data_IF_894610363003
#
_entry.id   IF_894610363003
#
_cell.length_a   1.000
_cell.length_b   1.000
_cell.length_c   1.000
_cell.angle_alpha   90.00
_cell.angle_beta   90.00
_cell.angle_gamma   90.00
#
_symmetry.space_group_name_H-M   'P 1'
#
loop_
_entity.id
_entity.type
_entity.pdbx_description
1 polymer ?
#
# COMPACT_ATOMS: atom_id res chain seq x y z
N UNK A 1 -10.25 -2.11 -4.26
CA UNK A 1 -10.61 -3.33 -3.53
C UNK A 1 -10.92 -3.10 -2.24
N UNK A 2 -10.33 -2.45 -1.39
CA UNK A 2 -10.55 -2.00 0.25
C UNK A 2 -12.48 -1.43 0.15
N UNK A 3 -12.27 -0.06 -1.21
CA UNK A 3 -13.66 0.25 -1.03
C UNK A 3 -14.54 -0.22 -1.35
N UNK A 4 -14.29 -1.84 -2.11
CA UNK A 4 -15.64 -2.54 -2.57
C UNK A 4 -15.90 -3.26 -1.66
N UNK A 5 -15.00 -4.08 -0.42
CA UNK A 5 -15.14 -5.19 0.85
C UNK A 5 -15.44 -4.41 1.37
N UNK A 6 -15.30 -3.11 1.91
CA UNK A 6 -16.21 -2.54 2.72
C UNK A 6 -17.38 -2.02 2.99
N UNK A 7 -17.60 -1.97 1.79
CA UNK A 7 -19.20 -1.57 1.15
C UNK A 7 -20.09 -2.85 1.39
N UNK A 8 -19.58 -4.29 0.88
CA UNK A 8 -20.63 -5.33 0.98
C UNK A 8 -20.61 -6.16 2.15
N UNK A 9 -19.31 -5.69 3.27
CA UNK A 9 -19.51 -6.34 4.61
C UNK A 9 -20.33 -5.55 5.19
N UNK A 10 -21.12 -4.44 4.85
CA UNK A 10 -22.42 -3.85 5.92
C UNK A 10 -21.45 -3.18 7.43
N UNK A 11 -20.50 -2.92 7.47
CA UNK A 11 -20.07 -2.63 8.91
C UNK A 11 -19.46 -4.01 9.66
N UNK A 12 -19.76 -5.22 9.11
CA UNK A 12 -18.99 -6.64 9.50
C UNK A 12 -17.55 -6.15 9.95
N UNK A 13 -17.08 -5.57 8.54
CA UNK A 13 -15.79 -5.61 8.80
C UNK A 13 -15.17 -4.48 8.44
N UNK A 14 -14.44 -4.12 8.56
CA UNK A 14 -13.41 -2.50 8.44
C UNK A 14 -12.31 -3.15 7.35
N UNK A 15 -12.19 -2.76 6.00
CA UNK A 15 -11.09 -2.92 5.24
C UNK A 15 -10.19 -2.04 4.61
N UNK A 16 -9.25 -1.86 4.93
CA UNK A 16 -8.13 -0.82 4.27
C UNK A 16 -7.10 -1.05 3.34
N UNK A 17 -6.47 -0.50 2.74
CA UNK A 17 -5.40 -0.47 1.73
C UNK A 17 -4.30 -0.21 2.40
N UNK A 18 -2.89 -0.49 2.40
CA UNK A 18 -2.03 -0.04 2.83
C UNK A 18 -0.63 0.07 1.81
N UNK A 19 -0.31 1.03 1.88
CA UNK A 19 1.18 1.10 1.00
C UNK A 19 2.17 1.32 2.04
N UNK A 20 3.04 0.55 2.19
CA UNK A 20 4.32 0.76 2.89
C UNK A 20 5.68 1.28 2.79
N UNK A 21 5.26 2.58 1.81
CA UNK A 21 6.35 3.03 0.87
C UNK A 21 7.58 2.12 0.06
N UNK A 22 8.75 2.54 -0.10
CA UNK A 22 9.31 1.72 -0.79
C UNK A 22 10.25 1.10 0.02
N UNK A 23 10.15 -0.36 -0.57
CA UNK A 23 10.80 -1.53 0.53
C UNK A 23 11.87 -2.56 -0.54
N UNK A 24 13.07 -2.15 -0.09
CA UNK A 24 13.98 -3.59 -0.95
C UNK A 24 13.45 -4.54 -1.02
N UNK A 25 13.17 -5.23 -1.90
CA UNK A 25 12.38 -6.75 -2.22
C UNK A 25 13.29 -6.91 -3.63
N UNK A 26 12.96 -8.54 -3.81
CA UNK A 26 13.58 -9.21 -4.88
C UNK A 26 12.68 -8.67 -6.18
N UNK A 27 11.66 -8.14 -5.82
CA UNK A 27 11.07 -7.64 -7.23
C UNK A 27 11.56 -5.96 -8.16
N UNK A 28 12.40 -5.66 -6.87
CA UNK A 28 13.55 -4.13 -7.10
C UNK A 28 14.78 -4.64 -8.04
N UNK A 29 14.97 -6.00 -8.12
CA UNK A 29 16.04 -6.94 -8.51
C UNK A 29 15.67 -7.13 -10.06
N UNK A 30 14.79 -7.46 -10.84
CA UNK A 30 13.88 -7.38 -11.95
C UNK A 30 14.76 -6.28 -12.85
N UNK A 31 14.84 -6.37 -13.88
CA UNK A 31 15.02 -5.60 -14.74
C UNK A 31 14.22 -4.24 -15.02
N UNK A 32 12.89 -4.58 -15.06
CA UNK A 32 11.71 -3.53 -14.60
C UNK A 32 11.49 -2.61 -13.46
N UNK A 33 11.82 -3.18 -12.56
CA UNK A 33 12.24 -2.89 -11.15
C UNK A 33 13.22 -1.90 -11.03
N UNK A 34 14.72 -1.92 -11.15
CA UNK A 34 15.87 -1.04 -11.47
C UNK A 34 15.29 -0.22 -11.84
N UNK A 35 14.93 0.46 -13.52
CA UNK A 35 14.69 1.04 -14.15
C UNK A 35 13.68 1.99 -13.62
N UNK A 36 12.68 0.96 -13.16
CA UNK A 36 11.68 2.20 -11.99
C UNK A 36 11.93 2.47 -11.02
N UNK A 37 13.00 2.05 -10.39
CA UNK A 37 13.57 2.08 -9.07
C UNK A 37 14.70 3.31 -9.43
N UNK A 38 15.05 3.30 -10.42
CA UNK A 38 16.36 4.65 -11.19
C UNK A 38 15.47 5.92 -11.18
N UNK A 39 14.24 5.36 -12.21
CA UNK A 39 13.55 7.18 -12.37
C UNK A 39 13.29 7.27 -11.72
N UNK A 40 12.60 7.55 -10.22
CA UNK A 40 12.89 8.33 -8.75
C UNK A 40 13.96 8.02 -7.81
N UNK A 41 14.70 8.03 -8.63
CA UNK A 41 16.31 8.32 -7.45
C UNK A 41 16.37 7.61 -6.32
N UNK A 42 16.08 6.20 -6.68
CA UNK A 42 15.98 5.37 -5.23
C UNK A 42 16.96 4.59 -5.70
N UNK A 43 17.34 3.72 -6.66
CA UNK A 43 18.62 3.21 -6.91
C UNK A 43 19.65 3.78 -7.78
N UNK A 44 20.98 3.86 -7.53
CA UNK A 44 22.06 4.39 -8.69
C UNK A 44 22.36 3.61 -9.98
N UNK A 45 23.04 4.07 -11.25
CA UNK A 45 22.82 3.36 -11.94
C UNK A 45 23.48 2.41 -12.24
N UNK A 46 24.06 1.62 -10.81
CA UNK A 46 24.22 0.41 -10.95
C UNK A 46 23.53 -0.62 -10.20
N UNK A 47 22.24 -0.13 -10.35
CA UNK A 47 21.08 -0.63 -9.05
C UNK A 47 21.96 -0.94 -7.59
N UNK A 48 22.50 -0.13 -7.26
CA UNK A 48 22.92 -0.33 -5.94
C UNK A 48 22.14 1.44 -5.08
N UNK A 49 21.54 0.97 -4.07
CA UNK A 49 20.81 1.69 -3.45
C UNK A 49 20.90 3.21 -3.11
N UNK A 50 20.92 4.39 -3.64
CA UNK A 50 21.53 5.48 -3.50
C UNK A 50 21.42 6.45 -1.85
N UNK A 51 20.92 4.91 -0.88
CA UNK A 51 21.18 5.81 0.10
C UNK A 51 21.57 4.18 1.44
N UNK A 52 22.46 4.78 2.84
CA UNK A 52 22.14 3.74 3.74
C UNK A 52 20.83 3.56 4.44
N UNK A 53 20.31 2.01 4.48
CA UNK A 53 19.23 2.14 4.79
C UNK A 53 18.85 2.49 6.35
N UNK A 54 17.63 3.39 6.21
CA UNK A 54 17.68 4.38 7.29
C UNK A 54 16.74 4.29 8.09
N UNK A 55 16.49 5.16 9.31
CA UNK A 55 15.63 4.95 10.88
C UNK A 55 15.01 5.67 9.56
N UNK A 56 13.37 5.05 10.44
CA UNK A 56 11.95 5.37 9.99
C UNK A 56 11.15 6.79 9.20
N UNK A 57 10.37 6.60 8.38
CA UNK A 57 9.48 7.94 8.02
C UNK A 57 10.07 8.75 7.84
N UNK A 58 9.03 9.52 6.12
CA UNK A 58 8.96 10.35 5.79
C UNK A 58 9.93 10.90 4.04
N UNK A 59 9.49 11.89 3.52
CA UNK A 59 10.61 12.30 2.69
C UNK A 59 11.72 12.62 3.30
N UNK A 60 13.00 12.30 3.29
CA UNK A 60 14.15 12.50 3.81
C UNK A 60 14.22 14.07 3.36
N UNK A 61 15.01 15.37 4.11
CA UNK A 61 15.45 16.46 4.08
C UNK A 61 15.53 17.37 2.73
N UNK A 62 15.66 16.33 1.54
CA UNK A 62 15.58 16.81 0.24
C UNK A 62 14.29 16.32 -0.54
N UNK A 63 13.44 15.93 -0.08
CA UNK A 63 11.91 15.56 -0.64
C UNK A 63 12.01 14.06 -1.51
N UNK A 64 13.00 13.46 -0.98
CA UNK A 64 13.20 12.54 -1.55
C UNK A 64 12.53 11.24 -0.61
N UNK A 65 12.31 9.78 -1.56
CA UNK A 65 11.51 8.65 -0.64
C UNK A 65 12.68 8.24 -0.71
N UNK A 66 12.90 7.54 1.31
CA UNK A 66 13.42 6.48 1.55
C UNK A 66 13.46 5.20 1.50
N UNK A 67 13.92 4.16 0.83
CA UNK A 67 13.90 3.12 1.09
C UNK A 67 14.32 2.36 1.92
N UNK A 68 13.46 1.31 2.39
CA UNK A 68 13.16 0.70 4.17
C UNK A 68 13.71 -0.98 3.81
N UNK A 69 13.97 -1.29 5.04
CA UNK A 69 14.21 -2.84 4.98
C UNK A 69 12.88 -3.80 5.16
N UNK A 70 12.69 -4.62 5.03
CA UNK A 70 12.12 -6.09 4.96
C UNK A 70 11.34 -6.05 6.22
N UNK A 71 12.38 -5.98 7.36
CA UNK A 71 11.86 -5.96 9.18
C UNK A 71 11.38 -5.41 9.55
N UNK A 72 12.30 -3.57 9.22
CA UNK A 72 10.95 -2.53 9.19
C UNK A 72 9.24 -2.40 8.66
N UNK A 73 9.52 -2.55 7.49
CA UNK A 73 7.91 -3.30 7.47
C UNK A 73 7.68 -3.96 7.64
N UNK A 74 7.47 -5.30 8.34
CA UNK A 74 6.95 -6.38 9.16
C UNK A 74 6.65 -5.65 10.21
N UNK A 75 7.59 -4.56 10.95
CA UNK A 75 7.15 -4.01 12.11
C UNK A 75 5.86 -2.98 11.60
N UNK A 76 5.97 -2.61 10.78
CA UNK A 76 4.92 -1.59 10.35
C UNK A 76 3.69 -1.92 10.13
N UNK A 77 3.72 -3.44 9.29
CA UNK A 77 2.08 -4.09 9.42
C UNK A 77 1.83 -4.59 10.90
N UNK A 78 2.71 -4.84 11.68
CA UNK A 78 1.93 -5.42 12.44
C UNK A 78 1.36 -4.13 13.18
N UNK A 79 2.15 -2.84 13.24
CA UNK A 79 1.80 -1.67 13.78
C UNK A 79 0.39 -1.16 13.52
N UNK A 80 0.15 -1.29 11.61
CA UNK A 80 -1.05 -1.10 11.05
C UNK A 80 -2.17 -1.65 11.73
N UNK A 81 -1.98 -3.39 11.63
CA UNK A 81 -3.20 -4.15 11.79
C UNK A 81 -3.22 -4.28 13.71
N UNK A 82 -2.41 -4.11 14.07
CA UNK A 82 -2.65 -4.46 15.44
C UNK A 82 -3.63 -2.81 16.25
N UNK A 83 -4.96 -3.33 16.34
CA UNK A 83 -5.51 -1.34 17.11
C UNK A 83 -5.12 -1.06 18.56
N UNK A 84 -4.35 -1.93 18.94
CA UNK A 84 -3.51 -1.39 20.17
C UNK A 84 -2.22 -0.27 19.85
N UNK A 85 -1.59 -0.65 18.34
CA UNK A 85 -0.86 0.60 18.36
C UNK A 85 -1.08 1.87 17.33
N UNK A 86 -2.46 1.38 16.15
CA UNK A 86 -2.67 2.27 15.91
C UNK A 86 -4.49 2.65 16.32
N UNK A 87 -5.12 3.53 16.55
CA UNK A 87 -6.62 3.15 16.60
C UNK A 87 -7.18 3.09 15.24
N UNK A 88 -7.22 2.03 15.15
CA UNK A 88 -8.47 1.60 13.91
C UNK A 88 -9.42 2.64 13.95
N UNK A 89 -9.38 3.46 12.56
CA UNK A 89 -10.62 4.38 12.51
C UNK A 89 -12.11 3.80 11.80
N UNK A 90 -12.56 3.49 12.33
CA UNK A 90 -13.56 3.01 12.11
C UNK A 90 -14.47 4.24 11.57
N UNK A 91 -14.45 5.66 11.09
CA UNK A 91 -15.01 6.40 10.08
C UNK A 91 -14.79 6.61 9.47
N UNK A 92 -13.66 5.86 8.89
CA UNK A 92 -13.30 5.82 7.76
C UNK A 92 -12.93 4.23 7.36
N UNK A 93 -13.88 3.71 6.81
CA UNK A 93 -13.87 2.33 6.54
C UNK A 93 -13.55 2.29 4.54
N UNK A 94 -12.57 1.80 4.23
CA UNK A 94 -11.81 1.21 2.43
C UNK A 94 -10.87 2.20 2.15
N UNK A 95 -10.70 3.22 3.13
CA UNK A 95 -9.49 4.23 3.14
C UNK A 95 -8.08 3.62 3.16
N UNK A 96 -7.74 4.39 2.07
CA UNK A 96 -5.95 4.10 1.77
C UNK A 96 -4.83 4.86 3.26
N UNK A 97 -3.97 3.61 3.34
CA UNK A 97 -3.46 4.25 4.66
C UNK A 97 -1.38 4.16 3.77
N UNK A 98 -0.89 5.28 3.97
CA UNK A 98 0.57 5.69 3.59
C UNK A 98 1.08 5.86 5.19
N UNK A 99 2.08 5.00 5.17
CA UNK A 99 2.60 5.31 6.99
C UNK A 99 1.74 5.09 7.83
N UNK A 100 0.57 4.38 8.20
CA UNK A 100 0.03 4.61 8.90
C UNK A 100 -1.26 5.89 9.06
N UNK A 101 -1.25 6.71 8.04
CA UNK A 101 -1.56 8.15 7.92
C UNK A 101 -2.86 7.58 6.72
N UNK A 102 -4.27 7.76 6.62
CA UNK A 102 -5.29 8.01 5.79
C UNK A 102 -4.84 9.19 4.74
N UNK A 103 -4.53 8.91 3.41
CA UNK A 103 -3.90 9.41 2.38
C UNK A 103 -4.76 9.47 0.99
N UNK A 104 -6.00 9.63 1.20
CA UNK A 104 -7.12 9.16 -0.15
C UNK A 104 -7.01 10.03 -0.96
N UNK A 105 -6.34 11.38 -0.95
CA UNK A 105 -6.20 11.58 -2.14
C UNK A 105 -4.53 11.67 -3.00
N UNK A 106 -4.01 10.97 -2.06
CA UNK A 106 -2.98 10.19 -3.36
C UNK A 106 -2.93 9.07 -3.98
N UNK A 107 -4.24 8.70 -4.04
CA UNK A 107 -4.90 7.38 -4.76
C UNK A 107 -4.75 8.01 -6.43
N UNK A 108 -4.68 7.38 -7.61
CA UNK A 108 -4.30 7.69 -8.75
C UNK A 108 -6.14 7.63 -8.94
N UNK A 109 -6.27 8.41 -9.97
CA UNK A 109 -8.17 8.68 -10.07
C UNK A 109 -8.43 6.98 -10.85
N UNK A 110 -7.89 6.14 -11.11
CA UNK A 110 -8.19 4.70 -11.32
C UNK A 110 -8.22 3.90 -10.52
N UNK A 111 -7.45 3.93 -9.35
CA UNK A 111 -7.54 3.11 -8.06
C UNK A 111 -8.71 4.17 -7.03
N UNK A 112 -9.12 5.18 -7.42
CA UNK A 112 -10.02 5.72 -6.16
C UNK A 112 -12.14 5.67 -6.84
N UNK A 113 -11.65 5.09 -7.79
CA UNK A 113 -13.13 5.33 -9.14
C UNK A 113 -14.00 3.73 -8.58
N UNK A 114 -14.80 4.10 -7.87
CA UNK A 114 -15.86 2.91 -7.18
C UNK A 114 -16.92 1.88 -8.03
N UNK A 115 -16.93 2.42 -9.68
CA UNK A 115 -17.34 1.88 -10.88
C UNK A 115 -16.63 0.70 -10.91
N UNK A 116 -14.81 1.10 -11.40
CA UNK A 116 -14.45 0.02 -11.62
C UNK A 116 -13.77 -1.11 -10.47
N UNK A 117 -13.94 -0.57 -9.26
CA UNK A 117 -14.23 -1.69 -8.63
C UNK A 117 -15.02 -2.32 -8.34
N UNK A 118 -16.28 -2.15 -8.69
CA UNK A 118 -17.44 -2.77 -8.71
C UNK A 118 -17.26 -3.70 -9.64
N UNK A 119 -16.86 -3.40 -11.03
CA UNK A 119 -16.46 -4.13 -12.07
C UNK A 119 -15.46 -5.09 -11.81
N UNK A 120 -14.62 -4.61 -11.32
CA UNK A 120 -13.29 -5.86 -10.92
C UNK A 120 -13.67 -6.96 -10.25
N UNK A 121 -14.52 -6.76 -9.07
CA UNK A 121 -14.91 -7.20 -8.27
C UNK A 121 -16.37 -8.92 -9.13
N UNK A 122 -17.09 -8.31 -9.56
CA UNK A 122 -17.74 -8.88 -10.37
C UNK A 122 -17.00 -9.87 -11.10
N UNK A 123 -15.98 -9.31 -12.06
CA UNK A 123 -15.27 -10.12 -12.77
C UNK A 123 -14.39 -11.34 -11.96
N UNK A 124 -13.31 -11.17 -10.84
CA UNK A 124 -12.96 -11.71 -9.84
C UNK A 124 -13.98 -12.78 -8.89
N UNK A 125 -14.75 -12.64 -8.31
CA UNK A 125 -16.20 -13.05 -8.36
C UNK A 125 -16.06 -14.43 -9.75
N UNK A 126 -16.36 -14.29 -11.08
CA UNK A 126 -16.89 -14.97 -11.83
C UNK A 126 -15.38 -16.01 -12.26
N UNK A 127 -14.02 -15.31 -12.50
CA UNK A 127 -12.97 -15.90 -12.39
C UNK A 127 -12.75 -17.13 -11.07
N UNK A 128 -12.92 -17.19 -10.22
CA UNK A 128 -12.83 -17.74 -8.89
C UNK A 128 -13.80 -18.81 -8.83
N UNK A 129 -15.21 -18.23 -9.28
CA UNK A 129 -16.41 -19.39 -9.43
C UNK A 129 -17.02 -18.98 -7.86
N UNK A 130 -16.42 -18.55 -7.15
CA UNK A 130 -17.23 -18.40 -5.91
C UNK A 130 -17.71 -16.59 -5.57
N UNK A 131 -18.87 -16.74 -4.80
CA UNK A 131 -19.14 -15.25 -4.25
C UNK A 131 -18.83 -14.89 -2.62
N UNK A 132 -19.03 -13.28 -3.03
CA UNK A 132 -18.74 -12.97 -1.57
C UNK A 132 -20.00 -12.86 -0.79
N UNK A 133 -20.52 -13.54 0.40
CA UNK A 133 -21.12 -12.86 0.98
C UNK A 133 -21.00 -13.04 2.31
N UNK A 134 -21.40 -11.85 3.36
CA UNK A 134 -21.52 -11.83 4.17
C UNK A 134 -23.09 -11.47 5.07
#
# INVERSE_FOLDING_TARGET
MAIELSKRSKDAINSYSVHPGLIHTNLNQTHAGIFGMQRISSLTPMGTSTRKIGRCAGRGNNGRRRIRSVDKWCALCICEFFPIFIPLRPDKPGAYLSDCIVTNETIPCHGSDPVNAKTLWKVTEKIIEETFSF
#
